data_IF_865145126520
#
_entry.id   IF_865145126520
#
_cell.length_a   1.000
_cell.length_b   1.000
_cell.length_c   1.000
_cell.angle_alpha   90.00
_cell.angle_beta   90.00
_cell.angle_gamma   90.00
#
_symmetry.space_group_name_H-M   'P 1'
#
loop_
_entity.id
_entity.type
_entity.pdbx_description
1 polymer ?
#
# COMPACT_ATOMS: atom_id res chain seq x y z
N UNK A 1 -23.48 -22.17 -14.96
CA UNK A 1 -23.27 -21.43 -13.57
C UNK A 1 -21.97 -20.32 -14.28
N UNK A 2 -22.57 -19.18 -14.42
CA UNK A 2 -21.96 -18.22 -14.01
C UNK A 2 -20.89 -17.87 -12.87
N UNK A 3 -19.31 -18.08 -13.00
CA UNK A 3 -18.42 -18.51 -12.58
C UNK A 3 -18.17 -17.00 -12.29
N UNK A 4 -18.48 -16.54 -10.78
CA UNK A 4 -18.18 -14.96 -10.11
C UNK A 4 -16.40 -15.03 -10.11
N UNK A 5 -15.90 -13.86 -10.88
CA UNK A 5 -14.71 -13.44 -11.06
C UNK A 5 -14.14 -13.59 -9.43
N UNK A 6 -13.13 -14.56 -9.39
CA UNK A 6 -12.49 -14.91 -8.61
C UNK A 6 -11.72 -13.05 -7.56
N UNK A 7 -12.34 -12.96 -6.48
CA UNK A 7 -12.01 -11.65 -6.11
C UNK A 7 -10.29 -11.65 -5.58
N UNK A 8 -9.85 -10.70 -6.12
CA UNK A 8 -8.08 -10.43 -5.51
C UNK A 8 -8.35 -10.25 -3.83
N UNK A 9 -7.53 -11.01 -3.07
CA UNK A 9 -7.92 -10.92 -1.80
C UNK A 9 -6.63 -10.16 -1.37
N UNK A 10 -5.14 -10.23 -1.96
CA UNK A 10 -4.10 -10.25 -1.75
C UNK A 10 -3.91 -8.74 -1.04
N UNK A 11 -4.41 -7.48 -1.37
CA UNK A 11 -4.76 -6.31 -1.12
C UNK A 11 -5.37 -5.83 0.03
N UNK A 12 -6.12 -6.85 0.52
CA UNK A 12 -7.25 -7.02 1.07
C UNK A 12 -6.66 -6.76 2.61
N UNK A 13 -7.04 -5.72 3.38
CA UNK A 13 -6.72 -6.23 5.23
C UNK A 13 -8.06 -6.40 5.83
N UNK A 14 -8.04 -7.30 6.59
CA UNK A 14 -10.02 -7.13 7.63
C UNK A 14 -9.26 -6.97 9.06
N UNK A 15 -10.49 -6.66 9.90
CA UNK A 15 -10.43 -6.46 10.98
C UNK A 15 -12.05 -6.85 11.83
N UNK A 16 -12.51 -7.07 12.63
CA UNK A 16 -13.42 -6.76 13.32
C UNK A 16 -13.64 -6.77 15.00
N UNK A 17 -13.62 -5.72 14.86
CA UNK A 17 -13.51 -4.72 16.24
C UNK A 17 -14.39 -4.99 17.53
N UNK A 18 -15.74 -5.39 17.11
CA UNK A 18 -16.73 -6.15 17.78
C UNK A 18 -15.97 -7.46 18.16
N UNK A 19 -15.39 -8.43 17.81
CA UNK A 19 -15.05 -9.34 18.42
C UNK A 19 -13.70 -9.14 19.17
N UNK A 20 -12.95 -8.27 19.26
CA UNK A 20 -12.03 -7.74 19.98
C UNK A 20 -12.60 -7.56 21.43
N UNK A 21 -13.63 -6.47 21.20
CA UNK A 21 -14.19 -5.67 22.01
C UNK A 21 -14.74 -6.84 23.60
N UNK A 22 -15.49 -7.90 22.75
CA UNK A 22 -16.34 -9.22 23.19
C UNK A 22 -14.97 -9.62 23.94
N UNK A 23 -14.26 -10.69 23.16
CA UNK A 23 -13.22 -11.58 23.77
C UNK A 23 -11.79 -10.61 24.27
N UNK A 24 -11.51 -9.31 24.13
CA UNK A 24 -10.18 -8.96 24.01
C UNK A 24 -9.47 -9.21 23.25
N UNK A 25 -8.11 -9.08 24.34
CA UNK A 25 -6.88 -8.90 22.97
C UNK A 25 -6.46 -10.62 23.07
N UNK A 26 -5.96 -11.14 21.43
CA UNK A 26 -6.17 -12.64 21.15
C UNK A 26 -4.75 -12.94 22.06
N UNK A 27 -5.30 -13.37 22.79
CA UNK A 27 -3.73 -14.15 24.45
C UNK A 27 -3.83 -15.71 23.67
N UNK A 28 -4.50 -16.30 22.87
CA UNK A 28 -4.79 -18.20 22.81
C UNK A 28 -4.47 -17.96 21.34
N UNK A 29 -3.92 -19.25 21.08
CA UNK A 29 -4.12 -19.69 19.61
C UNK A 29 -5.38 -20.21 19.24
N UNK A 30 -6.33 -20.91 19.92
CA UNK A 30 -7.67 -21.07 19.87
C UNK A 30 -8.69 -20.21 19.19
N UNK A 31 -8.80 -18.59 19.92
CA UNK A 31 -9.25 -17.91 20.21
C UNK A 31 -9.01 -16.72 18.87
N UNK A 32 -7.33 -17.06 18.66
CA UNK A 32 -7.01 -16.52 17.23
C UNK A 32 -7.56 -17.16 16.33
N UNK A 33 -7.44 -18.30 15.91
CA UNK A 33 -8.55 -19.14 14.63
C UNK A 33 -9.89 -18.85 14.87
N UNK A 34 -10.72 -18.93 15.99
CA UNK A 34 -11.93 -18.57 15.52
C UNK A 34 -12.26 -16.98 15.20
N UNK A 35 -10.81 -15.84 15.66
CA UNK A 35 -10.95 -14.85 15.10
C UNK A 35 -10.62 -14.98 13.58
N UNK A 36 -9.94 -15.66 13.13
CA UNK A 36 -9.51 -15.79 11.87
C UNK A 36 -10.64 -16.48 11.04
N UNK A 37 -11.77 -17.40 11.51
CA UNK A 37 -12.85 -17.94 10.87
C UNK A 37 -13.82 -16.89 10.36
N UNK A 38 -14.13 -15.86 11.01
CA UNK A 38 -14.97 -14.65 10.76
C UNK A 38 -14.11 -13.94 9.40
N UNK A 39 -13.15 -14.19 9.20
CA UNK A 39 -12.69 -13.28 8.15
C UNK A 39 -12.67 -14.25 6.81
N UNK A 40 -13.02 -12.85 5.89
CA UNK A 40 -12.94 -13.37 4.49
C UNK A 40 -12.32 -14.36 3.65
N UNK A 41 -10.63 -14.48 4.06
CA UNK A 41 -10.08 -15.41 3.88
C UNK A 41 -10.07 -16.94 4.56
N UNK A 42 -10.93 -17.01 5.35
CA UNK A 42 -11.28 -18.66 5.60
C UNK A 42 -12.33 -19.53 4.58
N UNK A 43 -12.27 -20.34 4.31
CA UNK A 43 -13.19 -20.85 3.38
C UNK A 43 -13.72 -22.18 4.28
N UNK A 44 -15.18 -21.60 4.10
CA UNK A 44 -16.11 -22.17 5.14
C UNK A 44 -16.08 -23.58 4.55
N UNK A 45 -15.58 -23.90 3.65
CA UNK A 45 -15.55 -25.64 2.62
C UNK A 45 -14.73 -26.71 3.87
N UNK A 46 -13.51 -25.84 4.07
CA UNK A 46 -12.17 -26.21 4.82
C UNK A 46 -12.71 -27.52 5.98
N UNK A 47 -11.58 -28.30 5.92
CA UNK A 47 -11.82 -29.11 6.43
C UNK A 47 -11.77 -28.70 8.39
N UNK A 48 -11.46 -27.64 8.49
CA UNK A 48 -11.69 -26.61 10.35
C UNK A 48 -12.73 -26.48 10.41
N UNK A 49 -14.01 -25.90 8.94
CA UNK A 49 -15.17 -25.76 9.21
C UNK A 49 -15.78 -27.05 9.80
N UNK A 50 -15.25 -28.07 9.16
CA UNK A 50 -16.53 -29.18 9.18
C UNK A 50 -16.19 -29.79 10.48
N UNK A 51 -14.89 -29.93 10.70
CA UNK A 51 -14.50 -30.04 12.72
C UNK A 51 -15.18 -29.12 13.82
N UNK A 52 -15.03 -27.66 13.37
CA UNK A 52 -16.27 -26.78 14.28
C UNK A 52 -17.21 -27.55 13.89
N UNK A 53 -18.17 -27.66 13.09
CA UNK A 53 -19.38 -28.05 13.32
C UNK A 53 -20.07 -28.97 14.29
N UNK A 54 -18.87 -30.43 13.96
CA UNK A 54 -18.94 -31.50 14.67
C UNK A 54 -18.45 -31.55 15.89
N UNK A 55 -17.88 -30.61 16.44
CA UNK A 55 -17.47 -30.43 17.38
C UNK A 55 -18.21 -29.63 18.60
N UNK A 56 -18.53 -28.73 18.03
CA UNK A 56 -20.15 -27.53 18.35
C UNK A 56 -21.52 -28.48 18.97
N UNK A 57 -21.77 -29.95 17.76
CA UNK A 57 -22.59 -30.95 18.18
C UNK A 57 -22.49 -31.77 19.08
N UNK A 58 -21.37 -32.47 19.04
CA UNK A 58 -20.96 -33.32 19.70
C UNK A 58 -20.38 -33.21 20.84
N UNK A 59 -19.96 -32.18 21.32
CA UNK A 59 -18.92 -32.16 22.78
C UNK A 59 -19.38 -30.50 22.99
N UNK A 60 -19.73 -29.41 22.81
CA UNK A 60 -20.36 -28.61 23.41
C UNK A 60 -19.60 -27.39 23.10
N UNK A 61 -18.06 -27.78 22.21
CA UNK A 61 -17.34 -26.29 22.36
C UNK A 61 -16.16 -27.06 21.80
N UNK A 62 -15.37 -25.90 21.07
CA UNK A 62 -13.96 -26.53 21.04
C UNK A 62 -12.55 -25.71 22.09
N UNK A 63 -13.64 -26.57 23.36
CA UNK A 63 -12.48 -25.71 24.20
C UNK A 63 -11.81 -26.68 24.78
N UNK A 64 -10.21 -26.99 24.51
CA UNK A 64 -9.01 -27.72 25.39
C UNK A 64 -8.97 -29.11 24.55
N UNK A 65 -9.67 -28.81 23.03
CA UNK A 65 -9.15 -29.94 21.90
C UNK A 65 -7.86 -29.24 21.45
N UNK A 66 -7.03 -29.98 20.92
CA UNK A 66 -5.61 -30.25 19.88
C UNK A 66 -6.42 -30.12 18.41
N UNK A 67 -6.69 -28.75 17.77
CA UNK A 67 -7.55 -28.66 16.68
C UNK A 67 -6.12 -29.54 15.40
N UNK A 68 -5.10 -29.50 15.85
CA UNK A 68 -3.84 -29.66 14.56
C UNK A 68 -3.95 -31.32 14.90
N UNK A 69 -4.46 -32.03 15.89
CA UNK A 69 -3.97 -33.58 16.52
C UNK A 69 -5.57 -34.41 15.29
N UNK A 70 -6.85 -33.25 15.29
CA UNK A 70 -7.86 -33.66 14.70
C UNK A 70 -8.06 -33.88 13.81
N UNK A 71 -7.17 -32.76 13.01
CA UNK A 71 -7.15 -32.18 11.44
C UNK A 71 -6.24 -33.32 10.88
N UNK A 72 -5.06 -34.15 11.46
CA UNK A 72 -4.65 -34.98 10.67
C UNK A 72 -5.62 -36.55 10.56
N UNK A 73 -6.65 -36.46 10.99
CA UNK A 73 -7.30 -37.93 10.40
C UNK A 73 -8.09 -37.03 9.53
N UNK A 74 -7.99 -36.15 8.67
CA UNK A 74 -8.92 -35.31 8.00
C UNK A 74 -7.66 -34.99 6.21
N UNK A 75 -8.21 -35.08 5.07
CA UNK A 75 -7.39 -35.48 3.51
C UNK A 75 -8.05 -34.01 3.07
N UNK A 76 -7.38 -33.29 2.81
CA UNK A 76 -7.99 -31.69 2.31
C UNK A 76 -7.30 -30.17 2.88
N UNK A 77 -7.85 -29.01 1.89
CA UNK A 77 -7.94 -27.94 2.50
C UNK A 77 -8.05 -27.91 4.62
N UNK A 78 -6.90 -27.38 5.03
CA UNK A 78 -6.92 -27.09 6.42
C UNK A 78 -6.08 -25.72 6.95
N UNK A 79 -6.74 -25.01 7.68
CA UNK A 79 -5.27 -24.00 8.31
C UNK A 79 -5.27 -24.27 9.49
N UNK A 80 -3.63 -24.03 9.92
CA UNK A 80 -3.36 -24.16 10.60
C UNK A 80 -1.98 -23.37 11.44
N UNK A 81 -2.21 -23.13 12.75
CA UNK A 81 -1.34 -22.14 13.09
C UNK A 81 -0.18 -22.37 13.43
N UNK A 82 0.92 -21.87 12.54
CA UNK A 82 2.42 -22.29 12.07
C UNK A 82 3.24 -21.72 13.47
N UNK A 83 3.24 -20.32 13.68
CA UNK A 83 3.74 -19.86 14.71
C UNK A 83 2.97 -18.68 15.60
N UNK A 84 2.89 -18.33 16.87
CA UNK A 84 2.23 -17.94 17.71
C UNK A 84 3.10 -17.54 18.88
N UNK A 85 3.40 -15.99 18.47
CA UNK A 85 4.00 -15.16 19.91
C UNK A 85 2.32 -13.87 20.14
N UNK A 86 1.62 -14.12 21.20
CA UNK A 86 0.21 -13.59 21.59
C UNK A 86 1.02 -11.99 22.49
N UNK A 87 0.38 -11.54 22.36
CA UNK A 87 -0.72 -10.58 21.70
C UNK A 87 -0.62 -10.28 20.61
N UNK A 88 0.76 -10.31 19.87
CA UNK A 88 1.04 -9.33 18.70
C UNK A 88 1.03 -10.33 17.11
N UNK A 89 1.38 -11.21 17.30
CA UNK A 89 1.51 -11.97 16.11
C UNK A 89 1.28 -13.64 16.21
N UNK A 90 0.18 -13.21 15.14
CA UNK A 90 -0.50 -15.04 14.74
C UNK A 90 -0.03 -15.14 13.17
N UNK A 91 0.69 -16.25 12.89
CA UNK A 91 0.92 -16.96 11.85
C UNK A 91 0.16 -17.88 11.54
N UNK A 92 -0.67 -18.10 10.16
CA UNK A 92 -1.56 -19.33 10.10
C UNK A 92 -1.18 -19.25 8.24
N UNK A 93 -0.95 -20.78 8.24
CA UNK A 93 -0.88 -21.61 7.22
C UNK A 93 -1.99 -22.18 6.45
N UNK A 94 -2.19 -21.91 5.15
CA UNK A 94 -3.61 -22.31 4.63
C UNK A 94 -2.53 -23.53 4.08
N UNK A 95 -3.02 -25.54 4.15
CA UNK A 95 -2.43 -26.26 3.97
C UNK A 95 -3.56 -27.03 3.02
N UNK A 96 -2.82 -27.64 1.82
CA UNK A 96 -3.63 -28.99 1.40
C UNK A 96 -2.86 -30.33 1.83
N UNK A 97 -3.57 -30.98 2.53
CA UNK A 97 -3.48 -32.22 2.86
C UNK A 97 -3.56 -33.81 2.46
N UNK A 98 -2.55 -34.04 1.84
CA UNK A 98 -2.92 -35.29 0.69
C UNK A 98 -2.82 -36.48 1.53
N UNK A 99 -1.98 -37.21 2.54
CA UNK A 99 -2.11 -37.86 3.61
C UNK A 99 -1.91 -37.60 4.74
N UNK A 100 -2.28 -37.95 6.06
CA UNK A 100 -1.69 -37.78 7.48
C UNK A 100 -0.40 -37.24 7.59
N UNK A 101 0.48 -37.45 6.92
CA UNK A 101 1.81 -37.45 6.92
C UNK A 101 2.43 -35.91 6.64
N UNK A 102 1.85 -36.19 4.77
CA UNK A 102 2.34 -34.87 3.75
C UNK A 102 1.17 -33.89 4.01
N UNK A 103 1.40 -32.61 4.03
CA UNK A 103 1.15 -31.57 3.54
C UNK A 103 1.56 -30.47 3.15
N UNK A 104 1.03 -30.02 1.69
CA UNK A 104 1.31 -28.61 0.98
C UNK A 104 1.08 -27.51 2.04
N UNK A 105 1.69 -26.56 2.01
CA UNK A 105 1.61 -24.97 2.08
C UNK A 105 1.20 -24.94 0.88
N UNK A 106 -0.23 -23.89 0.89
CA UNK A 106 -0.42 -23.12 -0.65
C UNK A 106 0.02 -21.31 -0.47
N UNK A 107 -0.55 -21.01 1.13
CA UNK A 107 -0.49 -19.83 1.68
C UNK A 107 -0.39 -19.53 2.86
N UNK A 108 0.28 -18.46 3.09
CA UNK A 108 0.47 -17.96 5.12
C UNK A 108 -0.46 -16.67 5.27
N UNK A 109 -1.18 -16.73 6.43
CA UNK A 109 -1.57 -15.20 6.79
C UNK A 109 -1.35 -14.69 8.19
N UNK A 110 -1.20 -14.02 8.28
CA UNK A 110 -0.79 -13.17 9.81
C UNK A 110 -1.49 -12.39 9.98
N UNK A 111 -1.84 -12.46 11.51
CA UNK A 111 -2.68 -11.40 12.40
C UNK A 111 -1.73 -10.84 12.62
N UNK A 112 -1.67 -9.53 12.84
CA UNK A 112 -0.78 -8.17 13.23
C UNK A 112 -1.75 -7.40 13.88
N UNK A 113 -1.78 -7.28 15.51
CA UNK A 113 -2.69 -6.57 16.79
C UNK A 113 -3.57 -6.36 16.23
N UNK A 114 -4.52 -7.66 15.95
CA UNK A 114 -5.61 -7.72 15.43
C UNK A 114 -6.43 -7.63 13.85
N UNK A 115 -5.28 -7.29 12.82
CA UNK A 115 -5.38 -6.77 11.51
C UNK A 115 -4.81 -8.06 11.01
N UNK A 116 -6.12 -8.71 10.16
CA UNK A 116 -5.50 -9.80 9.60
C UNK A 116 -5.28 -9.50 7.90
N UNK A 117 -3.92 -10.00 7.29
CA UNK A 117 -3.63 -10.10 6.47
C UNK A 117 -2.79 -11.41 5.57
N UNK A 118 -3.13 -11.07 4.04
CA UNK A 118 -2.70 -12.52 3.41
C UNK A 118 -0.82 -11.87 3.03
N UNK A 119 -0.44 -13.02 3.23
CA UNK A 119 1.13 -13.01 3.12
C UNK A 119 1.30 -13.00 1.48
N UNK A 120 1.72 -12.17 1.13
CA UNK A 120 2.27 -12.02 -0.69
C UNK A 120 3.49 -13.28 -0.69
N UNK A 121 3.20 -13.41 -1.64
CA UNK A 121 4.70 -14.09 -2.71
C UNK A 121 5.87 -13.32 -2.79
N UNK A 122 7.07 -14.20 -3.24
CA UNK A 122 7.99 -13.03 -2.94
C UNK A 122 8.42 -13.23 -4.48
N UNK A 123 7.59 -13.99 -5.80
CA UNK A 123 7.52 -13.95 -6.76
C UNK A 123 6.57 -12.39 -7.06
N UNK A 124 5.05 -12.74 -6.39
CA UNK A 124 4.44 -11.11 -6.71
C UNK A 124 4.78 -10.33 -6.12
N UNK A 125 5.69 -9.82 -5.08
CA UNK A 125 6.73 -9.02 -4.68
C UNK A 125 7.35 -8.33 -5.57
N UNK A 126 8.49 -9.14 -5.94
CA UNK A 126 9.32 -9.06 -6.95
C UNK A 126 8.94 -8.54 -8.46
N UNK A 127 7.60 -8.90 -8.97
CA UNK A 127 7.32 -8.93 -10.01
C UNK A 127 6.64 -7.39 -10.01
N UNK A 128 5.96 -6.83 -8.93
CA UNK A 128 5.13 -6.20 -8.95
C UNK A 128 6.17 -4.99 -8.59
N UNK A 129 7.42 -4.90 -7.92
CA UNK A 129 8.34 -4.14 -8.27
C UNK A 129 9.19 -3.53 -9.22
N UNK A 130 9.61 -4.94 -10.19
CA UNK A 130 10.28 -4.80 -11.60
C UNK A 130 9.04 -4.09 -12.41
N UNK A 131 7.79 -4.43 -11.97
CA UNK A 131 6.71 -3.52 -13.28
C UNK A 131 6.52 -2.15 -12.32
N UNK A 132 6.73 -1.77 -11.91
CA UNK A 132 6.46 -0.57 -10.69
C UNK A 132 7.46 0.12 -11.49
N UNK A 133 8.76 0.06 -11.61
CA UNK A 133 10.17 0.43 -11.74
C UNK A 133 10.34 0.60 -13.36
N UNK A 134 9.83 -0.27 -14.42
CA UNK A 134 9.82 -0.46 -15.76
C UNK A 134 8.48 0.70 -16.07
N UNK A 135 7.48 0.93 -15.37
CA UNK A 135 6.64 1.57 -15.79
C UNK A 135 7.16 3.35 -15.24
N UNK A 136 8.02 3.32 -14.26
CA UNK A 136 8.55 4.55 -13.99
C UNK A 136 9.63 4.98 -14.48
N UNK A 137 10.18 3.95 -15.47
CA UNK A 137 11.18 4.55 -16.53
C UNK A 137 10.68 4.54 -17.84
N UNK A 138 10.10 4.13 -18.28
CA UNK A 138 8.91 4.08 -19.32
C UNK A 138 8.05 6.11 -19.42
N UNK A 139 8.05 5.82 -18.18
CA UNK A 139 6.60 7.37 -18.28
C UNK A 139 7.88 8.08 -18.18
N UNK A 140 8.70 8.37 -17.36
CA UNK A 140 10.09 9.38 -17.38
C UNK A 140 10.20 9.52 -18.75
N UNK A 141 10.74 8.44 -19.79
CA UNK A 141 11.62 8.47 -20.78
C UNK A 141 10.36 8.81 -21.96
N UNK A 142 8.96 8.66 -21.82
CA UNK A 142 8.11 9.20 -22.86
C UNK A 142 8.20 10.59 -22.40
N UNK A 143 7.84 11.00 -21.11
CA UNK A 143 8.08 12.63 -20.45
C UNK A 143 9.16 13.11 -21.43
N UNK A 144 10.36 12.74 -21.33
CA UNK A 144 11.49 13.65 -21.58
C UNK A 144 11.92 13.01 -23.56
N UNK A 145 10.64 12.13 -23.83
CA UNK A 145 10.49 12.35 -25.42
C UNK A 145 9.77 13.53 -26.05
N UNK A 146 8.95 13.80 -25.13
CA UNK A 146 7.63 14.86 -25.28
C UNK A 146 8.05 16.03 -25.39
N UNK A 147 9.30 16.53 -24.34
CA UNK A 147 10.18 17.28 -23.90
C UNK A 147 11.03 17.57 -25.02
N UNK A 148 11.46 16.68 -25.79
CA UNK A 148 12.35 17.03 -26.46
C UNK A 148 12.00 18.10 -27.92
N UNK A 149 13.80 18.95 -27.76
CA UNK A 149 13.61 19.81 -28.24
C UNK A 149 13.53 19.31 -30.03
N UNK A 150 13.01 19.87 -31.40
CA UNK A 150 13.77 19.37 -32.33
C UNK A 150 14.77 19.34 -32.94
N UNK A 151 15.27 18.68 -33.27
CA UNK A 151 17.22 18.48 -33.46
C UNK A 151 17.09 19.18 -34.88
N UNK A 152 18.03 19.82 -34.85
CA UNK A 152 18.47 20.67 -35.83
C UNK A 152 19.87 20.43 -36.37
N UNK A 153 20.62 20.43 -37.54
CA UNK A 153 22.32 20.37 -37.39
C UNK A 153 22.99 21.49 -36.67
N UNK A 154 22.51 22.29 -36.52
CA UNK A 154 23.10 23.52 -35.51
C UNK A 154 23.33 23.56 -34.56
N UNK A 155 21.90 23.28 -33.82
CA UNK A 155 21.82 22.97 -32.31
C UNK A 155 22.07 21.59 -32.13
N UNK A 156 22.18 20.70 -32.58
CA UNK A 156 22.70 19.42 -32.47
C UNK A 156 21.84 18.62 -31.26
N UNK A 157 22.29 18.08 -30.12
CA UNK A 157 21.76 17.73 -29.32
C UNK A 157 21.64 18.46 -27.61
N UNK A 158 21.48 19.54 -27.73
CA UNK A 158 21.53 20.08 -27.18
C UNK A 158 20.30 20.19 -26.05
N UNK A 159 19.86 19.83 -24.71
CA UNK A 159 18.82 19.89 -24.05
C UNK A 159 18.95 21.36 -23.13
N UNK A 160 18.05 22.21 -23.39
CA UNK A 160 17.88 24.05 -22.89
C UNK A 160 16.91 23.59 -20.96
N UNK A 161 17.93 23.16 -20.26
CA UNK A 161 17.78 22.50 -18.41
C UNK A 161 17.67 24.13 -17.76
N UNK A 162 16.17 24.27 -18.13
CA UNK A 162 15.55 25.63 -17.15
C UNK A 162 15.93 25.55 -15.72
N UNK A 163 17.01 26.02 -15.23
CA UNK A 163 17.21 26.20 -13.65
C UNK A 163 16.22 25.84 -12.70
N UNK A 164 16.50 25.23 -11.74
CA UNK A 164 15.21 24.87 -10.92
C UNK A 164 14.72 26.28 -10.61
N UNK A 165 13.23 26.55 -10.68
CA UNK A 165 12.87 27.78 -9.83
C UNK A 165 13.47 27.91 -8.68
N UNK A 166 14.11 29.42 -8.57
CA UNK A 166 14.60 29.73 -7.12
C UNK A 166 13.35 29.50 -5.81
N UNK A 167 13.48 28.53 -5.46
CA UNK A 167 12.28 28.65 -4.31
C UNK A 167 12.88 29.45 -3.13
N UNK A 168 11.61 30.14 -2.91
CA UNK A 168 11.22 31.53 -2.71
C UNK A 168 11.97 31.73 -1.24
N UNK A 169 12.93 32.41 -0.83
CA UNK A 169 13.89 32.33 0.84
C UNK A 169 12.26 32.44 1.87
N UNK A 170 11.16 32.01 1.89
CA UNK A 170 10.14 32.20 2.09
C UNK A 170 9.71 31.26 3.41
N UNK A 171 10.77 29.94 2.75
CA UNK A 171 10.26 27.95 3.45
C UNK A 171 11.28 28.54 4.59
N UNK A 172 13.06 29.70 4.18
CA UNK A 172 13.72 29.56 5.26
C UNK A 172 13.17 30.40 6.49
N UNK A 173 12.78 31.34 5.79
CA UNK A 173 11.76 32.27 6.71
C UNK A 173 11.14 31.74 8.41
N UNK A 174 10.62 30.49 7.96
CA UNK A 174 9.81 29.77 8.76
C UNK A 174 10.92 29.26 9.95
N UNK A 175 11.82 28.93 9.63
CA UNK A 175 13.01 28.17 10.51
C UNK A 175 12.98 29.29 11.68
N UNK A 176 13.06 30.55 11.30
CA UNK A 176 13.73 31.12 12.67
C UNK A 176 12.30 32.32 13.23
N UNK A 177 11.78 32.04 14.46
CA UNK A 177 10.22 31.89 14.38
C UNK A 177 10.30 33.50 15.31
N UNK A 178 9.98 34.39 14.89
CA UNK A 178 9.23 35.51 15.49
C UNK A 178 7.68 35.68 15.13
N UNK A 179 7.01 35.85 16.00
CA UNK A 179 5.48 36.00 15.15
C UNK A 179 5.14 37.31 14.97
N UNK A 180 4.61 36.97 13.76
CA UNK A 180 3.78 38.32 13.07
C UNK A 180 2.16 38.47 13.99
N UNK A 181 2.27 39.68 14.19
CA UNK A 181 1.23 40.27 14.57
C UNK A 181 -0.17 40.33 13.29
N UNK A 182 -1.26 40.14 14.02
CA UNK A 182 -2.23 39.71 13.25
C UNK A 182 -2.79 41.35 12.69
N UNK A 183 -2.77 41.90 11.53
CA UNK A 183 -3.88 42.97 11.28
C UNK A 183 -4.92 42.41 10.82
N UNK A 184 -6.06 42.43 11.14
CA UNK A 184 -7.52 42.33 10.73
C UNK A 184 -8.46 43.72 10.47
N UNK A 185 -7.99 43.83 9.14
CA UNK A 185 -8.87 45.12 8.47
C UNK A 185 -10.14 44.81 8.00
N UNK A 186 -11.31 44.01 8.04
CA UNK A 186 -12.35 44.21 7.13
C UNK A 186 -12.57 45.53 6.28
N UNK A 187 -13.43 45.82 5.67
CA UNK A 187 -14.14 47.02 5.53
C UNK A 187 -14.48 47.02 3.60
N UNK A 188 -16.21 46.66 3.61
CA UNK A 188 -17.16 46.28 2.58
C UNK A 188 -17.24 47.65 1.64
N UNK A 189 -17.71 47.28 0.38
CA UNK A 189 -18.50 48.36 -0.71
C UNK A 189 -18.15 49.56 -1.27
N UNK A 190 -18.22 49.51 -2.42
CA UNK A 190 -19.48 49.87 -3.22
C UNK A 190 -19.17 49.45 -4.96
N UNK A 191 -20.59 49.76 -5.47
CA UNK A 191 -20.54 49.68 -6.76
C UNK A 191 -20.68 50.67 -8.04
N UNK A 192 -20.71 50.11 -8.94
CA UNK A 192 -21.39 50.91 -9.99
C UNK A 192 -20.73 51.65 -10.82
N UNK A 193 -19.99 51.36 -12.02
CA UNK A 193 -20.76 52.32 -13.00
C UNK A 193 -20.46 51.63 -14.83
N UNK A 194 -20.47 51.98 -16.00
CA UNK A 194 -20.25 51.36 -16.89
C UNK A 194 -20.00 52.56 -18.09
N UNK A 195 -19.14 52.21 -19.00
CA UNK A 195 -19.64 53.06 -20.26
C UNK A 195 -18.53 52.27 -21.60
N UNK A 196 -19.15 51.91 -22.21
CA UNK A 196 -18.92 51.04 -23.97
C UNK A 196 -17.92 52.22 -24.66
N UNK A 197 -16.48 51.63 -25.11
CA UNK A 197 -16.18 52.39 -26.33
C UNK A 197 -15.42 51.25 -27.27
N UNK A 198 -16.24 50.73 -28.60
CA UNK A 198 -15.48 50.30 -30.05
C UNK A 198 -14.07 50.63 -29.92
N UNK A 199 -13.32 50.18 -30.95
CA UNK A 199 -13.45 50.23 -31.77
C UNK A 199 -11.47 49.57 -32.19
N UNK A 200 -10.76 48.41 -32.90
CA UNK A 200 -9.81 48.45 -33.61
C UNK A 200 -9.36 46.57 -33.96
N UNK A 201 -9.70 46.25 -34.65
CA UNK A 201 -9.12 44.63 -34.61
C UNK A 201 -7.13 44.85 -34.99
N UNK A 202 -6.53 44.23 -34.17
CA UNK A 202 -5.53 43.54 -34.26
C UNK A 202 -5.04 42.18 -33.71
N UNK A 203 -4.99 41.17 -34.54
CA UNK A 203 -4.23 39.83 -34.21
C UNK A 203 -3.24 39.71 -32.95
N UNK A 204 -3.64 39.24 -32.25
CA UNK A 204 -2.80 38.64 -30.91
C UNK A 204 -2.91 37.16 -30.79
N UNK A 205 -1.80 36.92 -30.08
CA UNK A 205 -1.51 35.10 -30.03
C UNK A 205 -2.04 34.23 -28.97
N UNK A 206 -1.99 32.90 -29.27
CA UNK A 206 -3.39 32.28 -28.32
C UNK A 206 -2.47 32.22 -26.94
N UNK A 207 -3.22 31.98 -26.16
CA UNK A 207 -2.75 32.44 -24.61
C UNK A 207 -2.69 30.70 -24.61
N UNK A 208 -1.60 30.33 -24.22
CA UNK A 208 -1.77 28.70 -23.49
C UNK A 208 -1.76 29.25 -21.92
N UNK A 209 -2.18 28.78 -21.61
CA UNK A 209 -2.99 28.92 -19.99
C UNK A 209 -3.74 27.53 -19.45
N UNK A 210 -3.55 26.54 -19.11
CA UNK A 210 -4.15 25.58 -18.48
C UNK A 210 -3.40 24.40 -19.04
N UNK A 211 -2.26 23.95 -18.60
CA UNK A 211 -2.06 22.54 -18.66
C UNK A 211 -0.98 21.97 -17.66
N UNK A 212 -1.66 23.51 -16.38
CA UNK A 212 -1.17 22.46 -14.54
C UNK A 212 -1.43 22.02 -14.02
N UNK A 213 -2.43 21.56 -14.19
CA UNK A 213 -3.56 21.02 -13.18
C UNK A 213 -3.56 19.54 -13.24
N UNK A 214 -2.77 18.66 -14.07
CA UNK A 214 -2.63 17.30 -13.59
C UNK A 214 -1.42 16.69 -13.66
N UNK A 215 -0.75 17.01 -12.66
CA UNK A 215 0.65 15.88 -12.03
C UNK A 215 -0.56 15.11 -10.69
N UNK A 216 -0.82 13.79 -10.89
CA UNK A 216 -1.12 13.02 -9.64
C UNK A 216 -0.04 12.71 -8.94
N UNK A 217 -0.45 13.50 -7.44
CA UNK A 217 0.72 13.99 -6.37
C UNK A 217 0.78 12.35 -5.63
N UNK A 218 0.69 11.23 -6.60
CA UNK A 218 0.86 9.71 -5.71
C UNK A 218 2.12 9.11 -6.45
N UNK A 219 2.50 9.51 -7.70
CA UNK A 219 3.32 9.13 -8.39
C UNK A 219 5.39 8.90 -7.70
N UNK A 220 5.37 9.88 -6.83
CA UNK A 220 7.00 10.00 -6.17
C UNK A 220 6.40 9.59 -4.48
N UNK A 221 6.62 8.30 -4.56
CA UNK A 221 6.86 7.60 -3.37
C UNK A 221 8.15 8.09 -2.31
N UNK A 222 8.25 9.44 -1.19
CA UNK A 222 9.55 9.79 -0.89
C UNK A 222 10.43 8.91 0.06
N UNK A 223 9.79 7.93 0.64
CA UNK A 223 10.61 6.87 1.67
C UNK A 223 11.21 5.56 0.43
N UNK A 224 11.07 5.61 -0.65
CA UNK A 224 11.93 4.90 -2.11
C UNK A 224 12.37 5.34 -2.29
N UNK A 225 12.77 7.07 -2.25
CA UNK A 225 13.97 8.13 -2.67
C UNK A 225 14.85 7.99 -1.29
N UNK A 226 14.28 8.06 -0.83
CA UNK A 226 15.40 8.39 1.01
C UNK A 226 16.28 7.20 1.30
N UNK A 227 15.40 5.73 0.91
CA UNK A 227 16.02 4.51 0.92
C UNK A 227 17.06 4.09 0.13
N UNK A 228 16.66 4.33 -0.92
CA UNK A 228 17.62 4.16 -2.13
C UNK A 228 19.11 5.09 -2.25
N UNK A 229 18.76 6.81 -1.67
CA UNK A 229 19.69 7.55 -1.09
C UNK A 229 20.72 6.94 0.37
N UNK A 230 19.71 5.73 0.99
CA UNK A 230 20.67 5.69 2.37
C UNK A 230 21.65 4.38 2.10
N UNK A 231 20.93 3.27 1.08
CA UNK A 231 22.06 2.21 0.56
C UNK A 231 23.10 2.70 -0.70
N UNK A 232 23.02 4.11 -1.41
CA UNK A 232 24.00 4.49 -1.86
C UNK A 232 24.97 4.99 -0.75
N UNK A 233 24.70 5.67 0.22
CA UNK A 233 25.64 6.13 1.09
C UNK A 233 26.15 5.04 1.94
N UNK A 234 25.63 3.92 1.90
CA UNK A 234 25.93 2.57 2.89
C UNK A 234 27.74 2.27 2.09
N UNK A 235 26.92 2.08 0.51
CA UNK A 235 28.05 1.52 -0.40
C UNK A 235 29.18 2.22 -0.86
N UNK A 236 29.39 3.37 -0.59
CA UNK A 236 30.51 4.44 -0.91
C UNK A 236 31.26 4.11 0.41
N UNK A 237 31.54 3.44 1.41
CA UNK A 237 32.06 3.34 2.96
C UNK A 237 33.00 2.47 2.17
N UNK A 238 34.07 2.40 2.37
CA UNK A 238 34.82 1.33 2.30
C UNK A 238 35.03 0.53 3.32
N UNK A 239 35.01 -0.84 3.50
CA UNK A 239 35.32 -1.28 5.06
C UNK A 239 36.44 -1.18 5.52
N UNK A 240 36.88 -0.48 6.80
CA UNK A 240 37.82 -0.35 6.98
C UNK A 240 37.72 -1.31 8.59
N UNK A 241 38.61 -2.02 7.55
CA UNK A 241 38.44 -3.79 8.71
C UNK A 241 40.15 -3.55 10.01
N UNK A 242 39.55 -2.68 10.89
CA UNK A 242 40.69 -2.80 11.79
C UNK A 242 40.95 -4.19 12.73
N UNK A 243 42.06 -4.05 12.85
CA UNK A 243 42.84 -5.55 13.52
C UNK A 243 42.82 -5.65 14.70
#
# INVERSE_FOLDING_TARGET
MTQQPALNLSHLQWRAPEFLLAFGSLSTPQLAMEYFSLSPFFDKTSNNAQLRMQMMFSRGGMEGVDEEAELRRFVGLEFVIAHSTPPDLFIIHKRNRTSPTESTVLGAFYILNGNVYQAPTLFEVLNERILTSLHALSTSLNSLTSLKPHWTPSKLYKWDIKPPPQVSTALAAAANGEPAAEDTAMREDDAADGVEQEKGAVEAPVKEEDEEKERPGEAFNPLLFRALQDVARTMEQPQVAGA
#
